data_IF_603244960666
#
_entry.id   IF_603244960666
#
_cell.length_a   1.000
_cell.length_b   1.000
_cell.length_c   1.000
_cell.angle_alpha   90.00
_cell.angle_beta   90.00
_cell.angle_gamma   90.00
#
_symmetry.space_group_name_H-M   'P 1'
#
loop_
_entity.id
_entity.type
_entity.pdbx_description
1 polymer ?
#
# COMPACT_ATOMS: atom_id res chain seq x y z
N UNK A 1 17.16 7.17 -11.20
CA UNK A 1 16.90 6.36 -9.63
C UNK A 1 15.56 6.00 -9.21
N UNK A 2 14.79 4.80 -9.02
CA UNK A 2 13.68 4.41 -9.30
C UNK A 2 13.00 5.15 -7.74
N UNK A 3 13.67 5.02 -6.63
CA UNK A 3 12.99 5.13 -5.35
C UNK A 3 13.42 7.12 -5.06
N UNK A 4 12.33 7.83 -4.42
CA UNK A 4 12.57 9.23 -4.22
C UNK A 4 12.38 9.35 -2.99
N UNK A 5 13.10 9.56 -1.43
CA UNK A 5 13.35 9.28 -0.23
C UNK A 5 13.60 10.79 0.16
N UNK A 6 12.22 11.17 1.01
CA UNK A 6 12.20 12.24 2.13
C UNK A 6 12.57 12.57 3.09
N UNK A 7 12.55 11.48 3.81
CA UNK A 7 12.96 11.05 5.27
C UNK A 7 12.92 9.66 5.37
N UNK A 8 13.77 9.91 6.88
CA UNK A 8 14.22 8.27 6.79
C UNK A 8 12.60 7.66 7.73
N UNK A 9 13.01 6.35 8.12
CA UNK A 9 11.90 5.80 8.41
C UNK A 9 12.47 5.34 10.21
N UNK A 10 10.88 5.67 10.82
CA UNK A 10 11.16 6.01 12.72
C UNK A 10 11.04 4.88 13.50
N UNK A 11 11.51 4.72 14.32
CA UNK A 11 11.00 3.25 15.39
C UNK A 11 9.65 3.25 15.55
N UNK A 12 8.99 1.97 15.44
CA UNK A 12 7.56 2.06 15.76
C UNK A 12 6.65 2.77 15.06
N UNK A 13 7.32 3.29 13.51
CA UNK A 13 6.54 3.48 12.72
C UNK A 13 5.74 2.51 11.92
N UNK A 14 4.53 3.01 11.51
CA UNK A 14 3.94 1.73 10.54
C UNK A 14 3.38 2.17 9.11
N UNK A 15 4.20 1.39 8.33
CA UNK A 15 3.74 1.87 7.12
C UNK A 15 2.89 0.73 6.31
N UNK A 16 2.06 1.66 5.99
CA UNK A 16 1.35 1.50 3.79
C UNK A 16 1.32 0.96 3.17
N UNK A 17 1.93 0.67 2.09
CA UNK A 17 2.18 0.57 1.24
C UNK A 17 1.06 0.50 -0.40
N UNK A 18 0.55 1.27 -1.23
CA UNK A 18 -0.18 0.82 -2.27
C UNK A 18 0.95 1.05 -3.74
N UNK A 19 1.00 -0.51 -4.35
CA UNK A 19 1.29 -0.40 -5.32
C UNK A 19 0.47 -0.83 -6.61
N UNK A 20 0.97 0.07 -7.83
CA UNK A 20 0.17 0.22 -9.14
C UNK A 20 1.40 -0.37 -10.24
N UNK A 21 0.82 -1.60 -11.14
CA UNK A 21 1.79 -2.14 -11.49
C UNK A 21 1.42 -2.27 -13.10
N UNK A 22 2.27 -1.77 -14.01
CA UNK A 22 2.45 -1.69 -15.54
C UNK A 22 2.97 -2.87 -16.17
N UNK A 23 2.12 -3.51 -17.28
CA UNK A 23 2.94 -4.30 -18.31
C UNK A 23 4.18 -3.58 -18.73
N UNK A 24 4.69 -2.24 -18.55
CA UNK A 24 5.87 -2.24 -19.56
C UNK A 24 5.07 -1.18 -20.58
N UNK A 25 6.31 -0.14 -21.34
CA UNK A 25 5.43 0.04 -22.42
C UNK A 25 5.61 1.99 -22.11
N UNK A 26 4.43 2.69 -21.77
CA UNK A 26 4.93 4.29 -21.82
C UNK A 26 3.77 4.33 -20.51
N UNK A 27 3.31 3.46 -19.28
CA UNK A 27 3.11 3.49 -18.50
C UNK A 27 3.89 3.17 -17.24
N UNK A 28 3.97 3.83 -15.75
CA UNK A 28 4.49 3.68 -14.70
C UNK A 28 3.83 2.76 -13.90
N UNK A 29 5.47 2.04 -13.55
CA UNK A 29 5.45 0.85 -12.04
C UNK A 29 5.52 2.07 -10.84
N UNK A 30 4.50 2.14 -10.20
CA UNK A 30 4.56 2.97 -8.44
C UNK A 30 4.36 2.46 -7.87
N UNK A 31 4.85 2.35 -6.11
CA UNK A 31 4.56 2.32 -5.12
C UNK A 31 4.65 3.35 -4.39
N UNK A 32 3.41 3.72 -3.58
CA UNK A 32 3.81 5.19 -2.54
C UNK A 32 3.73 4.62 -1.15
N UNK A 33 4.61 4.57 -0.45
CA UNK A 33 4.90 4.72 1.21
C UNK A 33 4.37 5.25 2.25
N UNK A 34 2.95 5.17 2.23
CA UNK A 34 2.23 6.18 3.41
C UNK A 34 2.71 5.75 5.33
N UNK A 35 3.10 6.82 5.86
CA UNK A 35 3.16 6.58 7.20
C UNK A 35 1.82 6.55 7.63
N UNK A 36 1.35 5.67 8.53
CA UNK A 36 -0.18 5.81 9.22
C UNK A 36 0.56 6.88 10.44
N UNK A 37 1.29 6.32 11.14
CA UNK A 37 1.96 7.28 11.76
C UNK A 37 2.29 8.58 12.18
N UNK A 38 2.95 9.34 11.06
CA UNK A 38 2.89 10.45 11.12
C UNK A 38 2.32 11.11 9.70
N UNK A 39 0.93 10.58 8.76
CA UNK A 39 0.41 11.12 8.51
C UNK A 39 1.07 11.83 7.00
N UNK A 40 1.95 11.13 6.32
CA UNK A 40 2.58 11.45 5.68
C UNK A 40 3.86 10.69 4.43
N UNK A 41 4.15 10.92 3.04
CA UNK A 41 4.42 9.89 2.35
C UNK A 41 6.05 10.44 2.45
N UNK A 42 6.83 9.10 2.92
CA UNK A 42 8.58 9.30 3.23
C UNK A 42 9.15 9.09 1.87
N UNK A 43 8.56 7.94 1.04
CA UNK A 43 9.40 7.33 0.31
C UNK A 43 8.21 7.39 -0.75
N UNK A 44 8.36 7.45 -2.03
CA UNK A 44 7.79 6.56 -3.78
C UNK A 44 8.45 6.39 -4.37
N UNK A 45 8.17 5.00 -4.81
CA UNK A 45 9.20 4.32 -6.39
C UNK A 45 8.00 5.15 -7.30
N UNK A 46 8.45 5.26 -8.76
CA UNK A 46 8.20 5.61 -9.80
C UNK A 46 9.04 5.47 -10.65
N UNK A 47 8.74 4.44 -11.89
CA UNK A 47 9.76 4.12 -12.76
C UNK A 47 9.11 3.30 -14.00
N UNK A 48 9.69 3.81 -15.25
CA UNK A 48 9.06 3.15 -16.50
C UNK A 48 9.96 1.66 -16.37
N UNK A 49 9.66 0.77 -15.55
CA UNK A 49 10.39 -0.20 -15.33
C UNK A 49 9.14 -1.62 -15.72
N UNK A 50 9.47 -3.08 -16.36
CA UNK A 50 9.09 -3.77 -15.76
C UNK A 50 8.28 -4.63 -13.95
N UNK A 51 7.01 -4.77 -14.40
CA UNK A 51 6.54 -5.00 -12.48
C UNK A 51 7.47 -6.02 -12.22
N UNK A 52 8.28 -7.11 -13.01
CA UNK A 52 9.02 -8.20 -12.36
C UNK A 52 10.24 -7.37 -11.70
N UNK A 53 10.76 -6.18 -12.65
CA UNK A 53 11.98 -5.98 -12.03
C UNK A 53 11.37 -4.36 -10.52
N UNK A 54 10.29 -4.26 -10.62
CA UNK A 54 9.98 -3.59 -9.63
C UNK A 54 10.06 -4.67 -8.52
N UNK A 55 9.36 -5.35 -8.39
CA UNK A 55 8.71 -6.58 -6.90
C UNK A 55 9.71 -6.81 -6.42
N UNK A 56 11.04 -7.26 -6.92
CA UNK A 56 12.43 -7.48 -5.83
C UNK A 56 13.12 -6.19 -5.10
N UNK A 57 12.69 -4.60 -5.81
CA UNK A 57 13.28 -3.19 -5.34
C UNK A 57 12.26 -3.03 -4.07
N UNK A 58 11.23 -3.63 -4.41
CA UNK A 58 9.97 -3.14 -3.11
C UNK A 58 10.14 -4.46 -2.01
N UNK A 59 10.39 -5.32 -2.58
CA UNK A 59 10.99 -6.41 -1.25
C UNK A 59 11.56 -5.97 -0.13
N UNK A 60 12.71 -5.81 -1.15
CA UNK A 60 14.38 -4.61 -0.17
C UNK A 60 13.24 -3.69 0.43
N UNK A 61 13.02 -2.13 -0.09
CA UNK A 61 12.44 -1.44 0.84
C UNK A 61 11.58 -1.89 1.93
N UNK A 62 10.39 -2.93 1.70
CA UNK A 62 9.75 -3.72 2.94
C UNK A 62 10.37 -3.71 4.44
N UNK A 63 11.81 -5.10 3.76
CA UNK A 63 12.75 -5.32 4.79
C UNK A 63 13.42 -4.37 5.43
N UNK A 64 14.09 -3.08 4.69
CA UNK A 64 14.45 -2.06 4.99
C UNK A 64 13.33 -1.14 5.92
N UNK A 65 12.21 -1.20 5.93
CA UNK A 65 11.42 -0.48 6.42
C UNK A 65 11.30 -1.38 8.12
N UNK A 66 10.84 -2.60 7.84
CA UNK A 66 10.58 -3.79 8.96
C UNK A 66 12.15 -3.15 9.62
N UNK A 67 13.41 -3.40 8.89
CA UNK A 67 14.61 -3.38 9.68
C UNK A 67 14.62 -2.27 10.74
N UNK A 68 14.45 -0.86 10.24
CA UNK A 68 14.34 0.94 10.75
C UNK A 68 13.26 0.68 12.23
N UNK A 69 11.97 0.57 11.40
CA UNK A 69 10.84 0.31 12.19
C UNK A 69 10.73 -0.55 13.35
N UNK A 70 11.16 -1.57 12.73
CA UNK A 70 10.34 -2.85 13.57
C UNK A 70 9.00 -3.17 13.51
N UNK A 71 8.36 -2.21 12.99
CA UNK A 71 6.90 -3.25 12.90
C UNK A 71 6.52 -3.17 11.52
N UNK A 72 6.23 -4.14 11.50
CA UNK A 72 5.70 -5.23 9.91
C UNK A 72 5.15 -4.06 8.60
N UNK A 73 5.68 -3.18 7.69
CA UNK A 73 4.53 -2.85 7.08
C UNK A 73 3.53 -3.90 6.01
N UNK A 74 2.45 -3.02 5.70
CA UNK A 74 1.18 -4.09 4.65
C UNK A 74 1.69 -3.43 3.43
N UNK A 75 1.58 -3.82 2.12
CA UNK A 75 1.76 -3.98 1.42
C UNK A 75 0.38 -4.63 0.47
N UNK A 76 -0.33 -3.33 -0.54
CA UNK A 76 -1.17 -4.19 -1.72
C UNK A 76 -0.50 -3.70 -2.95
N UNK A 77 -0.73 -4.91 -3.36
CA UNK A 77 -0.63 -4.45 -5.03
C UNK A 77 -1.90 -4.60 -6.00
N UNK A 78 -2.17 -3.59 -6.59
CA UNK A 78 -3.37 -3.84 -7.51
C UNK A 78 -3.83 -5.01 -8.61
N UNK A 79 -4.35 -5.91 -8.56
CA UNK A 79 -4.51 -7.09 -8.59
C UNK A 79 -4.74 -7.18 -10.47
N UNK A 80 -5.25 -6.21 -10.99
CA UNK A 80 -5.26 -6.01 -12.50
C UNK A 80 -4.23 -5.96 -13.16
N UNK A 81 -3.50 -5.54 -14.48
CA UNK A 81 -2.30 -5.55 -15.16
C UNK A 81 -1.10 -6.44 -14.23
N UNK A 82 -1.49 -7.58 -14.23
CA UNK A 82 -0.23 -8.71 -13.86
C UNK A 82 -0.31 -8.61 -12.41
N UNK A 83 -0.34 -7.41 -11.62
CA UNK A 83 -0.39 -7.50 -10.22
C UNK A 83 -0.78 -8.99 -9.19
N UNK A 84 -1.64 -9.82 -10.25
CA UNK A 84 -1.45 -11.02 -9.26
C UNK A 84 -0.28 -11.62 -9.39
N UNK A 85 0.31 -12.02 -10.58
CA UNK A 85 1.84 -12.57 -10.95
C UNK A 85 3.01 -12.08 -9.85
N UNK A 86 2.69 -10.88 -9.85
CA UNK A 86 3.72 -9.83 -8.66
C UNK A 86 3.74 -9.88 -7.28
N UNK A 87 2.12 -10.28 -6.97
CA UNK A 87 2.01 -10.63 -5.40
C UNK A 87 2.44 -12.07 -5.52
N UNK A 88 2.06 -13.17 -6.02
CA UNK A 88 2.76 -14.37 -5.91
C UNK A 88 4.39 -14.54 -5.77
N UNK A 89 5.16 -13.74 -6.51
CA UNK A 89 6.68 -13.20 -6.68
C UNK A 89 6.60 -12.56 -5.41
N UNK A 90 6.09 -11.46 -4.44
CA UNK A 90 6.38 -10.79 -3.32
C UNK A 90 6.13 -11.81 -2.19
N UNK A 91 5.23 -12.63 -2.41
CA UNK A 91 5.10 -13.80 -1.43
C UNK A 91 6.24 -14.80 -1.21
N UNK A 92 6.62 -15.05 -1.81
CA UNK A 92 7.74 -16.09 -2.14
C UNK A 92 9.36 -15.37 -1.77
N UNK A 93 9.27 -14.27 -2.25
CA UNK A 93 9.98 -13.23 -1.21
C UNK A 93 10.72 -13.31 -0.03
N UNK A 94 9.08 -13.10 0.70
CA UNK A 94 8.95 -12.93 1.88
C UNK A 94 9.24 -13.99 2.77
N UNK A 95 10.35 -14.94 2.64
CA UNK A 95 10.57 -15.90 3.70
C UNK A 95 10.81 -15.51 5.06
N UNK A 96 11.17 -14.22 5.34
CA UNK A 96 11.56 -14.08 6.86
C UNK A 96 10.41 -12.94 7.38
N UNK A 97 9.14 -13.09 6.76
CA UNK A 97 8.11 -12.64 6.68
C UNK A 97 8.12 -11.25 7.48
N UNK A 98 8.41 -10.46 7.09
CA UNK A 98 9.00 -8.55 7.90
C UNK A 98 8.42 -8.50 7.30
N UNK A 99 7.14 -8.58 6.48
CA UNK A 99 6.17 -7.49 5.71
C UNK A 99 4.90 -8.64 6.04
N UNK A 100 3.84 -8.01 5.92
CA UNK A 100 2.30 -8.31 5.08
C UNK A 100 1.54 -8.27 4.20
N UNK A 101 1.05 -8.74 3.49
CA UNK A 101 0.58 -8.58 1.61
C UNK A 101 -0.77 -8.60 2.04
N UNK A 102 -1.63 -7.62 1.73
CA UNK A 102 -2.62 -7.00 2.05
C UNK A 102 -3.76 -8.01 1.68
N UNK A 103 -4.24 -8.78 2.55
CA UNK A 103 -5.64 -9.62 2.12
C UNK A 103 -7.19 -8.68 2.10
N UNK A 104 -7.71 -8.71 0.67
CA UNK A 104 -9.05 -8.40 0.35
C UNK A 104 -10.22 -8.95 1.29
N UNK A 105 -10.57 -8.42 2.21
CA UNK A 105 -11.83 -8.77 3.11
C UNK A 105 -12.82 -9.22 1.71
N UNK A 106 -13.59 -10.25 0.97
CA UNK A 106 -15.05 -10.37 0.88
C UNK A 106 -15.83 -10.09 1.63
N UNK A 107 -17.07 -9.10 1.27
CA UNK A 107 -18.37 -8.87 1.93
C UNK A 107 -19.15 -10.12 1.45
N UNK A 108 -19.20 -11.22 1.84
CA UNK A 108 -20.21 -12.76 1.94
C UNK A 108 -21.21 -11.81 1.93
N UNK A 109 -22.08 -12.04 0.56
CA UNK A 109 -23.26 -11.56 0.66
C UNK A 109 -23.95 -13.00 0.87
N UNK A 110 -24.87 -13.06 1.79
CA UNK A 110 -25.61 -14.22 2.40
C UNK A 110 -26.07 -15.45 1.10
N UNK A 111 -25.05 -16.32 1.11
CA UNK A 111 -25.87 -17.63 0.06
C UNK A 111 -24.35 -18.59 0.34
N UNK A 112 -24.58 -19.56 0.75
CA UNK A 112 -24.06 -20.58 1.11
C UNK A 112 -23.13 -21.33 -0.61
N UNK A 113 -21.86 -20.63 -0.56
CA UNK A 113 -20.69 -21.39 -0.80
C UNK A 113 -19.29 -21.19 -0.25
N UNK A 114 -19.08 -22.72 0.53
CA UNK A 114 -18.15 -22.73 1.04
C UNK A 114 -16.65 -22.61 -0.08
N UNK A 115 -15.82 -21.76 0.13
CA UNK A 115 -14.22 -21.67 -0.02
C UNK A 115 -14.36 -20.10 0.08
N UNK A 116 -13.90 -19.33 1.23
CA UNK A 116 -13.50 -17.95 1.55
C UNK A 116 -11.95 -18.01 0.69
N UNK A 117 -12.21 -17.51 -0.70
CA UNK A 117 -11.23 -17.47 -1.17
C UNK A 117 -10.08 -16.31 -0.96
N UNK A 118 -8.87 -16.41 -0.09
CA UNK A 118 -8.33 -15.28 0.62
C UNK A 118 -7.83 -14.46 -0.71
N UNK A 119 -8.12 -13.35 -0.87
CA UNK A 119 -7.98 -13.04 -2.28
C UNK A 119 -6.75 -11.16 -1.75
N UNK A 120 -5.41 -12.12 -1.98
CA UNK A 120 -3.96 -11.17 -1.62
C UNK A 120 -4.18 -10.02 -2.57
N UNK A 121 -4.16 -9.05 -2.40
CA UNK A 121 -3.92 -7.74 -3.21
C UNK A 121 -5.24 -6.96 -3.31
N UNK A 122 -4.90 -5.56 -3.70
CA UNK A 122 -6.24 -4.50 -3.63
C UNK A 122 -7.09 -5.62 -5.32
N UNK A 123 -8.08 -5.05 -4.83
CA UNK A 123 -9.41 -5.20 -6.46
C UNK A 123 -9.80 -3.71 -6.62
N UNK A 124 -9.42 -3.55 -7.64
CA UNK A 124 -10.18 -1.86 -8.04
C UNK A 124 -11.38 -2.69 -9.32
N UNK A 125 -12.14 -2.19 -9.33
CA UNK A 125 -13.64 -2.52 -9.96
C UNK A 125 -14.05 -0.76 -10.64
N UNK A 126 -14.75 -0.84 -11.21
CA UNK A 126 -15.40 0.39 -11.13
C UNK A 126 -16.61 1.17 -10.47
N UNK A 127 -16.77 0.38 -9.56
CA UNK A 127 -17.69 1.00 -8.55
C UNK A 127 -16.69 1.26 -7.12
N UNK A 128 -15.48 0.89 -7.05
CA UNK A 128 -15.10 1.10 -6.18
C UNK A 128 -13.91 2.25 -5.95
N UNK A 129 -13.33 2.50 -7.57
CA UNK A 129 -12.26 3.39 -8.25
C UNK A 129 -12.66 4.58 -8.23
N UNK A 130 -14.29 5.57 -8.29
CA UNK A 130 -14.50 7.03 -7.79
C UNK A 130 -14.73 6.82 -6.13
N UNK A 131 -15.16 5.97 -5.68
CA UNK A 131 -15.13 6.10 -4.05
C UNK A 131 -13.79 6.02 -3.40
N UNK A 132 -12.54 5.70 -3.55
CA UNK A 132 -11.25 5.55 -3.48
C UNK A 132 -10.72 6.42 -3.85
N UNK A 133 -11.07 7.41 -4.80
CA UNK A 133 -10.24 8.54 -5.54
C UNK A 133 -11.44 9.77 -4.31
N UNK A 134 -12.24 10.06 -4.41
CA UNK A 134 -12.69 10.93 -3.62
C UNK A 134 -12.40 10.93 -2.02
N UNK A 135 -12.04 9.63 -1.65
CA UNK A 135 -11.59 9.36 -0.02
C UNK A 135 -10.07 10.06 -0.01
N UNK A 136 -9.53 10.03 -1.25
CA UNK A 136 -8.06 10.79 -1.07
C UNK A 136 -7.79 12.04 -1.61
N UNK A 137 -8.92 12.47 -2.13
CA UNK A 137 -9.28 13.74 -2.85
C UNK A 137 -9.56 14.77 -1.08
N UNK A 138 -10.88 14.06 -0.43
CA UNK A 138 -10.88 14.41 0.45
C UNK A 138 -10.02 14.59 1.69
N UNK A 139 -9.10 13.26 1.77
CA UNK A 139 -7.84 13.96 2.52
C UNK A 139 -7.10 14.74 1.73
N UNK A 140 -6.60 15.00 1.04
CA UNK A 140 -5.65 16.05 -0.04
C UNK A 140 -6.07 17.78 1.10
N UNK A 141 -7.59 17.78 0.27
CA UNK A 141 -8.32 19.10 0.76
C UNK A 141 -8.72 19.55 2.18
N UNK A 142 -8.54 18.50 2.91
CA UNK A 142 -8.44 18.48 4.67
C UNK A 142 -6.64 18.25 5.29
N UNK A 143 -5.87 18.38 4.36
CA UNK A 143 -4.72 18.41 4.70
C UNK A 143 -4.52 17.42 5.95
N UNK A 144 -5.10 16.09 5.53
CA UNK A 144 -4.82 15.12 6.78
C UNK A 144 -3.26 13.92 6.23
N UNK A 145 -2.93 14.30 5.03
CA UNK A 145 -1.85 13.60 4.47
C UNK A 145 -0.80 14.72 4.02
N UNK A 146 0.27 14.31 4.40
CA UNK A 146 1.68 15.57 4.10
C UNK A 146 2.48 14.86 2.29
N UNK A 147 2.25 15.14 1.46
CA UNK A 147 2.89 14.54 0.32
C UNK A 147 4.37 15.60 -0.14
N UNK A 148 5.18 14.57 -0.16
CA UNK A 148 6.66 15.91 -0.49
C UNK A 148 7.01 15.70 -1.63
N UNK A 149 6.44 14.67 -2.20
CA UNK A 149 6.46 14.00 -4.13
C UNK A 149 5.87 15.12 -4.65
N UNK A 150 6.96 16.08 -5.42
CA UNK A 150 6.66 16.89 -6.62
C UNK A 150 5.50 16.31 -8.06
N UNK A 151 6.37 15.09 -8.40
CA UNK A 151 5.47 14.26 -9.38
C UNK A 151 4.23 13.96 -8.80
N UNK A 152 3.63 13.50 -8.03
CA UNK A 152 2.58 13.07 -6.94
C UNK A 152 1.55 14.23 -7.13
N UNK A 153 2.43 15.27 -6.85
CA UNK A 153 1.61 16.67 -6.46
C UNK A 153 0.99 17.33 -7.96
N UNK A 154 1.82 17.10 -8.88
CA UNK A 154 1.61 17.71 -10.20
C UNK A 154 0.37 16.82 -10.69
N UNK A 155 0.09 15.22 -10.72
CA UNK A 155 -0.45 14.68 -11.19
C UNK A 155 -1.31 14.91 -10.61
N UNK A 156 -1.80 15.01 -9.31
CA UNK A 156 -3.15 15.72 -8.68
C UNK A 156 -3.58 17.44 -9.44
N UNK A 157 -2.69 17.77 -9.79
CA UNK A 157 -3.72 19.68 -10.63
C UNK A 157 -3.60 18.74 -11.85
N UNK A 158 -3.36 17.97 -12.47
CA UNK A 158 -4.17 17.19 -14.20
C UNK A 158 -4.89 16.18 -13.75
N UNK A 159 -5.48 15.88 -12.68
CA UNK A 159 -6.29 15.29 -12.69
C UNK A 159 -7.40 15.55 -12.49
N UNK A 160 -8.30 15.90 -13.19
CA UNK A 160 -9.65 16.89 -13.74
C UNK A 160 -10.66 15.25 -13.62
N UNK A 161 -11.68 16.14 -12.90
CA UNK A 161 -12.82 15.57 -12.62
C UNK A 161 -13.89 15.96 -13.70
N UNK A 162 -14.18 15.02 -15.00
CA UNK A 162 -15.04 15.86 -15.66
C UNK A 162 -16.35 14.95 -15.34
N UNK A 163 -17.17 16.21 -15.06
CA UNK A 163 -19.03 15.29 -15.00
C UNK A 163 -19.10 15.72 -16.27
N UNK A 164 -19.71 14.31 -16.58
CA UNK A 164 -20.89 14.33 -17.86
C UNK A 164 -22.34 14.05 -17.32
N UNK A 165 -23.20 14.42 -17.85
CA UNK A 165 -24.68 14.44 -17.76
C UNK A 165 -25.18 13.46 -17.05
N UNK A 166 -24.77 12.48 -16.51
CA UNK A 166 -25.20 11.13 -16.28
C UNK A 166 -23.99 9.77 -15.29
N UNK A 167 -22.61 10.25 -15.39
CA UNK A 167 -21.75 9.60 -14.73
C UNK A 167 -20.48 10.85 -14.41
N UNK A 168 -20.09 10.70 -12.77
CA UNK A 168 -18.89 11.08 -12.33
C UNK A 168 -18.03 10.17 -12.61
N UNK A 169 -16.67 10.58 -13.72
CA UNK A 169 -15.53 9.97 -14.25
C UNK A 169 -14.02 10.83 -13.76
N UNK A 170 -13.68 10.42 -12.75
CA UNK A 170 -12.76 11.01 -12.03
C UNK A 170 -11.17 10.34 -12.98
N UNK A 171 -10.45 11.42 -14.49
CA UNK A 171 -9.92 10.22 -14.77
C UNK A 171 -8.40 11.65 -15.37
N UNK A 172 -7.19 11.41 -15.24
CA UNK A 172 -6.21 12.12 -16.16
C UNK A 172 -6.83 13.00 -17.31
N UNK A 173 -6.33 14.11 -17.21
CA UNK A 173 -6.40 14.56 -18.43
C UNK A 173 -5.67 14.02 -19.85
N UNK A 174 -6.12 14.00 -21.35
CA UNK A 174 -6.16 13.13 -22.42
C UNK A 174 -4.71 13.18 -22.42
N UNK A 175 -3.74 12.33 -22.31
CA UNK A 175 -2.44 11.95 -22.34
C UNK A 175 -1.68 12.34 -20.87
N UNK A 176 -2.50 12.79 -19.96
CA UNK A 176 -1.90 12.73 -18.63
C UNK A 176 -2.14 11.16 -17.89
N UNK A 177 -1.02 11.14 -16.87
CA UNK A 177 -0.76 9.67 -16.13
C UNK A 177 -1.17 10.00 -14.89
N UNK A 178 -2.21 8.58 -14.56
CA UNK A 178 -2.54 8.90 -12.99
C UNK A 178 -2.23 7.60 -12.27
N UNK A 179 -1.33 7.08 -11.87
CA UNK A 179 -0.59 5.91 -11.57
C UNK A 179 0.23 6.63 -10.29
N UNK A 180 0.64 7.47 -10.04
CA UNK A 180 1.19 8.08 -8.92
C UNK A 180 -0.22 7.91 -8.06
N UNK A 181 -1.16 8.93 -8.69
CA UNK A 181 -2.71 8.85 -7.58
C UNK A 181 -3.23 7.94 -7.54
N UNK A 182 -2.97 6.76 -8.14
CA UNK A 182 -3.54 5.53 -7.99
C UNK A 182 -2.96 4.82 -7.28
N UNK A 183 -1.62 4.65 -6.79
CA UNK A 183 -0.70 3.91 -5.99
C UNK A 183 -1.23 4.38 -4.68
N UNK A 184 -1.04 6.03 -4.42
CA UNK A 184 -1.37 6.84 -3.21
C UNK A 184 -2.81 6.18 -2.78
N UNK A 185 -4.01 6.33 -3.64
CA UNK A 185 -5.16 5.92 -3.10
C UNK A 185 -5.50 4.40 -2.81
N UNK A 186 -4.49 3.44 -3.25
CA UNK A 186 -4.33 1.95 -2.57
C UNK A 186 -4.04 1.99 -0.89
N UNK A 187 -2.53 3.13 -1.06
CA UNK A 187 -2.13 3.26 0.84
C UNK A 187 -3.47 3.51 1.08
N UNK A 188 -3.73 5.15 0.53
CA UNK A 188 -5.18 5.28 1.82
C UNK A 188 -6.17 4.59 2.10
N UNK A 189 -6.11 3.53 1.62
CA UNK A 189 -7.10 2.24 1.97
C UNK A 189 -6.42 1.60 3.09
N UNK A 190 -5.52 1.32 2.65
CA UNK A 190 -4.58 0.74 3.24
C UNK A 190 -4.79 1.61 4.78
N UNK A 191 -4.44 2.66 4.97
CA UNK A 191 -4.25 3.75 5.88
C UNK A 191 -5.58 3.42 6.78
N UNK A 192 -7.37 2.89 6.02
CA UNK A 192 -8.20 3.44 6.94
C UNK A 192 -8.52 1.85 7.68
N UNK A 193 -7.87 1.03 6.73
CA UNK A 193 -8.33 -0.40 7.23
C UNK A 193 -7.28 -1.36 7.88
N UNK A 194 -5.92 -1.10 7.88
CA UNK A 194 -5.33 -1.71 8.75
C UNK A 194 -4.56 -1.15 9.62
N UNK A 195 -4.01 -2.10 10.38
CA UNK A 195 -3.09 -1.83 11.52
C UNK A 195 -1.81 -2.37 11.83
N UNK A 196 -1.09 -2.36 13.03
CA UNK A 196 0.41 -2.49 13.20
C UNK A 196 -0.16 -4.05 13.58
N UNK A 197 0.40 -5.17 13.27
CA UNK A 197 0.60 -6.45 13.68
C UNK A 197 0.20 -6.37 15.92
N UNK A 198 -0.13 -6.72 16.40
CA UNK A 198 -0.15 -7.07 17.67
C UNK A 198 1.01 -7.56 18.48
N UNK A 199 1.88 -6.48 18.98
CA UNK A 199 3.52 -7.35 19.65
C UNK A 199 3.42 -8.12 20.45
N UNK A 200 3.78 -9.57 20.24
CA UNK A 200 4.05 -10.75 20.47
C UNK A 200 4.46 -10.18 22.20
N UNK A 201 3.79 -9.63 23.05
CA UNK A 201 4.66 -9.55 24.73
C UNK A 201 5.15 -11.03 24.88
N UNK A 202 6.18 -11.27 24.95
CA UNK A 202 6.71 -12.48 25.76
C UNK A 202 6.82 -12.27 27.11
N UNK A 203 5.44 -12.01 27.80
CA UNK A 203 5.59 -12.18 29.36
C UNK A 203 6.75 -13.08 29.62
N UNK A 204 7.68 -12.90 30.51
CA UNK A 204 8.63 -13.79 31.06
C UNK A 204 8.61 -14.41 32.01
N UNK A 205 8.24 -15.82 31.82
CA UNK A 205 8.08 -16.40 32.76
C UNK A 205 8.56 -16.34 33.98
N UNK A 206 8.35 -15.72 35.16
CA UNK A 206 8.99 -15.35 36.39
C UNK A 206 8.99 -16.90 36.40
N UNK A 207 10.90 -17.53 36.72
CA UNK A 207 10.62 -18.59 37.57
C UNK A 207 10.74 -18.51 39.04
N UNK A 208 9.58 -19.19 39.24
CA UNK A 208 9.47 -19.29 41.04
C UNK A 208 10.82 -19.92 41.28
N UNK A 209 11.53 -19.83 41.96
CA UNK A 209 12.90 -20.11 42.57
C UNK A 209 11.93 -20.62 44.01
N UNK A 210 10.98 -22.13 44.19
CA UNK A 210 11.15 -22.95 45.66
C UNK A 210 12.78 -22.66 46.28
N UNK A 211 12.54 -21.71 47.11
CA UNK A 211 13.24 -21.94 48.75
C UNK A 211 12.43 -23.12 49.10
N UNK A 212 13.65 -24.23 49.10
CA UNK A 212 13.23 -25.29 50.20
C UNK A 212 14.04 -24.43 51.70
N UNK A 213 13.43 -24.36 52.57
CA UNK A 213 13.81 -24.07 53.95
C UNK A 213 13.98 -25.70 54.61
N UNK A 214 15.66 -26.15 54.67
CA UNK A 214 15.87 -27.10 55.85
C UNK A 214 15.83 -26.60 57.17
#
# INVERSE_FOLDING_TARGET
MSFRRYRSYQKGEFIVVGVDTAWGGTDYCVAQFLSKTNLDVPTVFHSKVLATEMTPKIHLELERIYDQTKVKPVVAYERNNGGVAEIERLSTLNREGKYRIYIEKSKVGTTESTEDSIKLGWTTTSASRPTMLSMLKEAVDKRLIRIYDKPTINEMFSFIVSQTSSSWKAQAETGAHDDLIFGLAIAWQLYQSENPAPTKVHKRRERKVLRLHT
#
